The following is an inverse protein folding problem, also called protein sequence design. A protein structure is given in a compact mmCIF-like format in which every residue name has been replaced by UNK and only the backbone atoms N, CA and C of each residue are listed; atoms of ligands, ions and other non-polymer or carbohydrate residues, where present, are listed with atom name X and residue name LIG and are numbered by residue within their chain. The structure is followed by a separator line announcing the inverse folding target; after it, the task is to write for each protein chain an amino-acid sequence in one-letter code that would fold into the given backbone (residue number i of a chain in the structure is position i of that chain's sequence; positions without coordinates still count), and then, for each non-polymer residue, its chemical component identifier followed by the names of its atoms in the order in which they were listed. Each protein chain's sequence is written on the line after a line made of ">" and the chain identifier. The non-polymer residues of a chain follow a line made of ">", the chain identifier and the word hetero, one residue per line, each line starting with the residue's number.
data_IF_003953524969
#
_entry.id   IF_003953524969
#
_cell.length_a   1.000
_cell.length_b   1.000
_cell.length_c   1.000
_cell.angle_alpha   90.00
_cell.angle_beta   90.00
_cell.angle_gamma   90.00
#
_symmetry.space_group_name_H-M   'P 1'
#
loop_
_entity.id
_entity.type
_entity.pdbx_description
1 polymer ?
#
# COMPACT_ATOMS: atom_id res chain seq x y z
N UNK A 1 -11.14 51.58 -15.92
CA UNK A 1 -10.74 49.77 -16.21
C UNK A 1 -11.56 48.97 -15.75
N UNK A 2 -12.48 48.29 -16.69
CA UNK A 2 -13.67 47.59 -16.66
C UNK A 2 -13.60 46.50 -15.45
N UNK A 3 -14.23 46.19 -14.40
CA UNK A 3 -14.48 44.50 -13.32
C UNK A 3 -15.26 44.00 -14.46
N UNK A 4 -14.32 42.96 -15.05
CA UNK A 4 -14.94 41.82 -15.67
C UNK A 4 -16.00 40.83 -15.23
N UNK A 5 -17.22 40.93 -15.26
CA UNK A 5 -17.90 40.09 -14.35
C UNK A 5 -18.18 38.91 -14.54
N UNK A 6 -17.56 37.88 -14.16
CA UNK A 6 -17.46 36.21 -14.56
C UNK A 6 -18.87 35.76 -14.69
N UNK A 7 -18.98 35.58 -15.51
CA UNK A 7 -20.86 34.51 -15.43
C UNK A 7 -20.65 33.83 -14.69
N UNK A 8 -21.85 33.90 -13.57
CA UNK A 8 -22.35 32.62 -12.80
C UNK A 8 -22.70 31.58 -13.24
N UNK A 9 -22.22 30.27 -13.33
CA UNK A 9 -23.31 29.05 -13.66
C UNK A 9 -24.11 29.14 -13.36
N UNK A 10 -25.32 28.50 -14.51
CA UNK A 10 -26.74 28.66 -14.21
C UNK A 10 -27.68 27.53 -13.55
N UNK A 11 -26.44 26.43 -12.58
CA UNK A 11 -27.18 25.90 -12.06
C UNK A 11 -26.72 25.24 -10.57
N UNK A 12 -26.61 26.77 -9.90
CA UNK A 12 -26.45 26.73 -8.60
C UNK A 12 -27.72 27.41 -7.92
N UNK A 13 -28.70 26.71 -6.61
CA UNK A 13 -29.70 27.01 -6.62
C UNK A 13 -29.76 28.50 -5.37
N UNK A 14 -31.00 29.22 -5.86
CA UNK A 14 -30.94 30.20 -5.60
C UNK A 14 -30.82 30.62 -4.23
N UNK A 15 -30.80 29.52 -2.92
CA UNK A 15 -30.89 29.90 -1.65
C UNK A 15 -29.51 29.56 -1.59
N UNK A 16 -28.06 29.46 -2.60
CA UNK A 16 -26.98 29.26 -1.73
C UNK A 16 -26.15 29.97 -2.56
N UNK A 17 -25.86 31.78 -1.94
CA UNK A 17 -25.55 32.66 -2.35
C UNK A 17 -23.76 32.85 -1.66
N UNK A 18 -22.88 32.30 -2.07
CA UNK A 18 -21.84 32.14 -1.74
C UNK A 18 -21.17 33.55 -2.44
N UNK A 19 -20.46 34.15 -1.41
CA UNK A 19 -19.29 35.77 -1.49
C UNK A 19 -18.26 35.34 -2.31
N UNK A 20 -17.96 35.76 -3.26
CA UNK A 20 -17.18 35.71 -3.95
C UNK A 20 -16.09 36.88 -4.15
N UNK A 21 -14.76 36.64 -3.51
CA UNK A 21 -13.69 37.24 -3.44
C UNK A 21 -12.57 37.61 -4.30
N UNK A 22 -12.12 38.47 -4.82
CA UNK A 22 -11.22 38.53 -5.42
C UNK A 22 -10.22 38.57 -4.95
N UNK A 23 -9.22 37.07 -5.55
CA UNK A 23 -7.69 36.66 -5.34
C UNK A 23 -6.54 38.15 -4.83
N UNK A 24 -6.70 38.72 -4.81
CA UNK A 24 -6.24 40.53 -4.27
C UNK A 24 -6.01 40.51 -2.77
N UNK A 25 -7.43 39.39 -2.19
CA UNK A 25 -7.95 39.70 -0.63
C UNK A 25 -7.49 38.44 -0.03
N UNK A 26 -6.74 38.40 0.91
CA UNK A 26 -6.39 37.08 1.67
C UNK A 26 -7.42 36.50 2.33
N UNK A 27 -8.53 36.26 1.62
CA UNK A 27 -9.93 35.40 2.24
C UNK A 27 -10.08 33.97 1.23
N UNK A 28 -10.67 32.93 1.85
CA UNK A 28 -11.05 31.85 1.38
C UNK A 28 -9.70 31.14 0.60
N UNK A 29 -9.65 30.66 -1.00
CA UNK A 29 -9.26 30.01 -1.12
C UNK A 29 -7.81 30.58 -1.60
N UNK A 30 -7.35 31.87 -1.58
CA UNK A 30 -6.67 32.90 -2.03
C UNK A 30 -5.49 32.44 -2.72
N UNK A 31 -4.66 31.75 -1.72
CA UNK A 31 -3.33 31.46 -2.15
C UNK A 31 -3.40 30.36 -3.19
N UNK A 32 -4.17 29.05 -2.70
CA UNK A 32 -4.38 28.06 -3.83
C UNK A 32 -4.60 29.16 -5.36
N UNK A 33 -5.67 29.93 -5.29
CA UNK A 33 -5.59 30.67 -6.30
C UNK A 33 -4.73 31.50 -7.40
N UNK A 34 -3.97 32.03 -6.88
CA UNK A 34 -2.54 32.71 -6.95
C UNK A 34 -1.35 31.65 -7.52
N UNK A 35 -1.37 30.11 -6.47
CA UNK A 35 -0.83 28.97 -7.38
C UNK A 35 -1.05 28.74 -8.72
N UNK A 36 -2.10 28.78 -8.51
CA UNK A 36 -2.49 28.01 -10.41
C UNK A 36 -1.75 28.37 -11.66
N UNK A 37 -1.21 27.57 -11.68
CA UNK A 37 -0.18 27.85 -13.16
C UNK A 37 1.42 27.76 -12.76
N UNK A 38 1.41 27.47 -11.35
CA UNK A 38 2.99 26.76 -11.15
C UNK A 38 2.92 24.99 -10.98
N UNK A 39 4.05 24.59 -11.67
CA UNK A 39 3.64 23.33 -10.60
C UNK A 39 4.77 23.10 -9.53
N UNK A 40 3.66 22.67 -8.52
CA UNK A 40 3.77 22.38 -7.33
C UNK A 40 5.42 22.04 -6.51
N UNK A 41 6.06 21.69 -7.50
CA UNK A 41 7.84 21.49 -7.19
C UNK A 41 8.70 22.68 -7.09
N UNK A 42 8.19 23.73 -7.85
CA UNK A 42 8.67 25.04 -7.51
C UNK A 42 8.16 25.64 -6.61
N UNK A 43 7.40 25.60 -6.23
CA UNK A 43 6.49 26.36 -5.14
C UNK A 43 7.24 25.66 -3.02
N UNK A 44 7.53 24.24 -3.08
CA UNK A 44 7.81 23.66 -2.07
C UNK A 44 9.52 22.39 -2.12
N UNK A 45 9.45 22.88 -2.76
CA UNK A 45 11.16 22.48 -3.17
C UNK A 45 12.25 23.19 -2.75
N UNK A 46 12.81 23.00 -1.53
CA UNK A 46 13.45 23.80 -0.92
C UNK A 46 15.01 23.75 -2.13
N UNK A 47 15.23 23.03 -2.22
CA UNK A 47 16.68 22.41 -2.89
C UNK A 47 17.06 21.71 -4.27
N UNK A 48 15.87 21.51 -4.90
CA UNK A 48 15.75 20.67 -6.55
C UNK A 48 15.58 19.11 -5.91
N UNK A 49 15.12 19.14 -4.69
CA UNK A 49 14.92 17.66 -3.90
C UNK A 49 14.33 16.60 -4.39
N UNK A 50 14.22 15.66 -5.10
CA UNK A 50 13.64 14.60 -5.04
C UNK A 50 12.39 14.24 -4.11
N UNK A 51 10.91 13.95 -4.77
CA UNK A 51 10.06 14.25 -3.79
C UNK A 51 10.07 13.27 -2.90
N UNK A 52 10.74 11.85 -3.22
CA UNK A 52 10.84 10.80 -2.46
C UNK A 52 12.01 10.06 -2.47
N UNK A 53 12.83 11.40 -1.23
CA UNK A 53 13.70 11.29 -0.83
C UNK A 53 14.47 10.50 0.62
N UNK A 54 13.67 10.87 1.12
CA UNK A 54 13.36 10.09 2.86
C UNK A 54 12.12 8.91 3.00
N UNK A 55 12.89 7.64 3.26
CA UNK A 55 11.51 6.59 3.16
C UNK A 55 12.11 5.67 4.29
N UNK A 56 13.06 6.04 5.05
CA UNK A 56 13.57 5.46 6.10
C UNK A 56 13.46 6.59 7.14
N UNK A 57 12.50 6.64 8.16
CA UNK A 57 12.45 7.21 9.63
C UNK A 57 13.87 6.87 10.77
N UNK A 58 13.93 7.98 11.35
CA UNK A 58 14.98 7.83 12.02
C UNK A 58 15.07 6.70 13.52
N UNK A 59 13.28 6.20 13.59
CA UNK A 59 12.72 5.44 14.16
C UNK A 59 13.32 3.77 14.02
N UNK A 60 13.20 3.94 12.37
CA UNK A 60 12.85 2.50 11.51
C UNK A 60 14.76 2.35 11.42
N UNK A 61 15.62 3.41 11.15
CA UNK A 61 17.16 3.55 11.46
C UNK A 61 17.51 2.64 12.39
N UNK A 62 16.86 3.11 13.87
CA UNK A 62 17.41 2.77 15.08
C UNK A 62 17.31 1.04 15.78
N UNK A 63 15.94 1.04 15.39
CA UNK A 63 15.60 -0.69 15.54
C UNK A 63 16.06 -1.67 14.30
N UNK A 64 16.40 -1.19 13.44
CA UNK A 64 17.09 -2.20 12.16
C UNK A 64 18.33 -2.58 11.76
N UNK A 65 18.80 -1.24 12.81
CA UNK A 65 20.53 -1.13 12.72
C UNK A 65 21.23 -0.93 11.58
N UNK A 66 20.39 0.18 10.77
CA UNK A 66 20.69 1.03 9.01
C UNK A 66 21.87 1.75 10.19
N UNK A 67 21.48 2.16 11.48
CA UNK A 67 22.90 2.67 12.09
C UNK A 67 24.20 2.80 12.31
N UNK A 68 24.67 1.83 11.25
CA UNK A 68 25.92 2.07 11.51
C UNK A 68 26.69 2.72 10.79
N UNK A 69 26.87 4.05 10.41
CA UNK A 69 27.92 4.99 9.64
C UNK A 69 29.05 5.15 10.74
N UNK A 70 30.26 5.01 10.56
CA UNK A 70 31.11 4.85 10.86
C UNK A 70 32.38 5.90 10.58
N UNK A 71 31.96 6.76 9.71
CA UNK A 71 32.48 8.17 9.68
C UNK A 71 31.36 9.24 9.99
N UNK A 72 30.39 9.23 10.65
CA UNK A 72 29.77 10.13 11.14
C UNK A 72 29.99 10.46 12.88
N UNK A 73 29.95 11.68 13.16
CA UNK A 73 29.58 11.83 14.80
C UNK A 73 28.67 11.38 15.40
N UNK A 74 28.79 11.05 16.66
CA UNK A 74 26.92 10.86 16.93
C UNK A 74 26.31 12.08 17.52
N UNK A 75 27.13 12.62 18.39
CA UNK A 75 26.72 14.37 18.61
C UNK A 75 27.22 15.42 17.81
N UNK A 76 26.34 16.55 17.67
CA UNK A 76 27.07 17.94 17.37
C UNK A 76 27.92 18.34 18.10
N UNK A 77 29.15 18.57 16.91
CA UNK A 77 30.07 19.38 17.66
C UNK A 77 30.33 20.81 17.20
N UNK A 78 30.99 21.62 18.09
CA UNK A 78 31.25 23.08 17.47
C UNK A 78 32.48 23.47 16.63
N UNK A 79 32.74 23.89 15.96
CA UNK A 79 34.14 24.18 15.25
C UNK A 79 34.37 25.46 15.14
N UNK A 80 35.26 25.60 16.12
CA UNK A 80 35.87 27.05 16.41
C UNK A 80 36.49 27.72 15.34
N UNK A 81 37.21 26.87 14.39
CA UNK A 81 37.51 27.36 12.86
C UNK A 81 36.95 28.29 11.96
N UNK A 82 35.72 27.45 12.11
CA UNK A 82 34.49 27.51 10.75
C UNK A 82 33.10 28.38 11.48
N UNK A 83 32.84 28.48 12.85
CA UNK A 83 32.22 29.52 13.46
C UNK A 83 30.59 28.43 13.16
N UNK A 84 30.55 27.30 13.09
CA UNK A 84 29.44 26.68 13.04
C UNK A 84 29.33 25.22 13.86
N UNK A 85 28.09 25.18 14.16
CA UNK A 85 28.09 23.50 14.63
C UNK A 85 27.81 22.82 13.22
N UNK A 86 29.28 21.20 13.36
CA UNK A 86 29.12 20.64 12.46
C UNK A 86 27.77 19.31 12.51
N UNK A 87 27.34 19.34 11.35
CA UNK A 87 25.91 18.57 11.27
C UNK A 87 26.20 17.22 11.80
N UNK A 88 25.32 17.19 12.72
CA UNK A 88 25.39 15.58 13.11
C UNK A 88 24.70 14.46 11.97
N UNK A 89 24.46 13.08 12.85
CA UNK A 89 23.80 12.09 12.25
C UNK A 89 22.55 12.23 11.42
N UNK A 90 21.94 12.85 12.68
CA UNK A 90 20.56 13.63 11.92
C UNK A 90 20.18 14.28 11.20
N UNK A 91 21.28 15.01 10.31
CA UNK A 91 21.39 15.88 9.49
C UNK A 91 21.84 15.04 8.28
N UNK A 92 22.49 13.90 8.34
CA UNK A 92 22.10 13.14 7.10
C UNK A 92 21.62 11.98 7.03
N UNK A 93 20.00 12.36 6.82
CA UNK A 93 19.49 11.29 6.36
C UNK A 93 19.43 9.69 5.32
N UNK A 94 19.14 8.93 5.76
CA UNK A 94 19.38 7.62 5.25
C UNK A 94 18.73 7.70 3.69
N UNK A 95 19.52 7.32 2.51
CA UNK A 95 19.18 7.16 1.38
C UNK A 95 19.29 5.97 1.01
N UNK A 96 17.37 5.69 0.97
CA UNK A 96 17.53 3.87 0.87
C UNK A 96 15.83 3.68 0.20
N UNK A 97 15.99 2.50 -0.29
CA UNK A 97 14.65 1.44 0.13
C UNK A 97 13.93 1.47 1.08
N UNK A 98 12.54 1.49 1.27
CA UNK A 98 11.72 1.65 2.52
C UNK A 98 12.04 -0.13 3.46
N UNK A 99 12.16 0.07 3.86
CA UNK A 99 12.26 -1.71 4.80
C UNK A 99 11.11 -2.21 4.79
N UNK A 100 10.09 -1.98 4.85
CA UNK A 100 8.88 -2.40 3.99
C UNK A 100 8.38 -3.90 5.19
N UNK A 101 8.86 -4.67 5.28
CA UNK A 101 8.77 -6.12 6.23
C UNK A 101 8.34 -6.75 5.32
N UNK A 102 8.04 -6.93 3.65
CA UNK A 102 7.24 -7.49 2.89
C UNK A 102 5.93 -6.88 2.92
N UNK A 103 4.99 -5.76 3.74
CA UNK A 103 3.95 -5.58 3.87
C UNK A 103 3.55 -4.82 2.30
N UNK A 104 4.52 -4.45 1.81
CA UNK A 104 3.99 -3.91 0.25
C UNK A 104 3.66 -5.43 -0.64
N UNK A 105 4.84 -6.37 -0.68
CA UNK A 105 4.29 -7.60 -1.25
C UNK A 105 3.01 -7.95 -1.03
N UNK A 106 2.52 -7.90 0.26
CA UNK A 106 1.25 -8.63 0.78
C UNK A 106 0.08 -7.85 0.43
N UNK A 107 0.11 -6.74 0.06
CA UNK A 107 -0.77 -5.65 -0.15
C UNK A 107 -0.76 -5.72 -1.95
N UNK A 108 0.69 -5.90 -2.49
CA UNK A 108 0.84 -6.36 -4.21
C UNK A 108 -0.35 -7.27 -4.60
N UNK A 109 0.24 -8.84 -3.65
CA UNK A 109 -0.76 -9.63 -3.98
C UNK A 109 -2.16 -9.77 -3.77
N UNK A 110 -2.86 -8.80 -2.65
CA UNK A 110 -4.14 -8.62 -2.85
C UNK A 110 -4.81 -7.80 -3.52
N UNK A 111 -3.95 -6.31 -4.29
CA UNK A 111 -4.54 -6.03 -5.54
C UNK A 111 -4.49 -6.63 -6.98
N UNK A 112 -3.56 -7.60 -7.03
CA UNK A 112 -3.98 -8.48 -8.11
C UNK A 112 -5.09 -9.22 -8.61
N UNK A 113 -6.12 -8.86 -9.46
CA UNK A 113 -7.03 -9.43 -9.71
C UNK A 113 -6.76 -11.39 -9.66
N UNK A 114 -7.91 -11.76 -8.71
CA UNK A 114 -8.22 -13.06 -8.20
C UNK A 114 -7.85 -13.42 -9.83
N UNK A 115 -7.07 -14.54 -9.98
CA UNK A 115 -7.26 -15.06 -10.75
C UNK A 115 -7.91 -16.20 -11.70
N UNK A 116 -8.52 -15.71 -12.75
CA UNK A 116 -10.01 -15.78 -13.17
C UNK A 116 -11.14 -16.50 -12.02
N UNK A 117 -11.65 -15.96 -11.36
CA UNK A 117 -12.51 -16.70 -10.74
C UNK A 117 -13.31 -17.56 -11.99
N UNK A 118 -13.07 -18.58 -11.40
CA UNK A 118 -13.67 -20.03 -12.10
C UNK A 118 -15.49 -19.58 -11.78
N UNK A 119 -16.19 -18.92 -12.94
CA UNK A 119 -17.54 -17.88 -12.84
C UNK A 119 -18.72 -18.67 -11.84
N UNK A 120 -18.52 -19.44 -10.86
CA UNK A 120 -19.78 -20.47 -10.85
C UNK A 120 -18.83 -20.95 -9.24
N UNK A 121 -18.08 -20.54 -8.32
CA UNK A 121 -17.46 -21.19 -7.20
C UNK A 121 -18.54 -20.05 -6.17
N UNK A 122 -19.09 -20.96 -5.46
CA UNK A 122 -20.01 -20.19 -4.07
C UNK A 122 -18.80 -20.01 -3.25
N UNK A 123 -19.18 -19.28 -1.84
CA UNK A 123 -18.51 -19.01 -1.05
C UNK A 123 -18.52 -20.55 -0.09
N UNK A 124 -19.53 -20.97 -0.28
CA UNK A 124 -19.39 -22.62 0.96
C UNK A 124 -18.52 -23.37 0.12
N UNK A 125 -18.91 -23.20 -1.30
CA UNK A 125 -17.75 -24.18 -1.92
C UNK A 125 -16.45 -23.84 -1.88
N UNK A 126 -16.12 -23.03 -1.82
CA UNK A 126 -14.52 -22.24 -1.52
C UNK A 126 -13.91 -22.44 -0.49
N UNK A 127 -14.55 -22.62 0.77
CA UNK A 127 -14.87 -22.46 2.44
C UNK A 127 -14.27 -24.10 2.79
N UNK A 128 -15.22 -24.58 2.26
CA UNK A 128 -15.62 -26.47 1.84
C UNK A 128 -14.82 -27.11 1.12
N UNK A 129 -13.44 -27.10 0.93
CA UNK A 129 -13.00 -28.11 -0.09
C UNK A 129 -13.57 -29.51 0.14
N UNK A 130 -13.70 -30.13 -1.10
CA UNK A 130 -14.18 -31.21 -0.69
C UNK A 130 -12.85 -32.53 -0.08
N UNK A 131 -12.57 -33.01 1.21
CA UNK A 131 -11.09 -33.52 1.57
C UNK A 131 -10.79 -34.69 0.78
N UNK A 132 -9.56 -34.96 1.20
CA UNK A 132 -8.88 -35.91 0.34
C UNK A 132 -9.94 -37.50 0.29
N UNK A 133 -9.76 -38.05 -0.90
CA UNK A 133 -10.49 -39.52 -1.18
C UNK A 133 -10.12 -40.11 0.05
N UNK A 134 -8.70 -40.28 0.96
CA UNK A 134 -8.59 -40.84 1.89
C UNK A 134 -8.80 -41.14 2.95
N UNK A 135 -9.29 -39.51 3.22
CA UNK A 135 -10.17 -39.24 4.62
C UNK A 135 -11.57 -39.61 4.71
N UNK A 136 -12.17 -39.75 3.26
CA UNK A 136 -13.71 -40.17 3.35
C UNK A 136 -13.46 -41.97 3.55
N UNK A 137 -14.39 -42.25 4.33
CA UNK A 137 -15.07 -43.76 4.55
C UNK A 137 -14.67 -44.72 3.61
N UNK A 138 -14.54 -45.46 3.36
CA UNK A 138 -14.30 -46.69 2.56
C UNK A 138 -15.38 -47.60 2.72
N UNK A 139 -16.14 -47.62 1.80
CA UNK A 139 -17.43 -48.15 2.08
C UNK A 139 -16.92 -50.18 1.54
N UNK A 140 -16.36 -50.48 2.56
CA UNK A 140 -16.34 -51.92 1.85
C UNK A 140 -17.19 -52.98 2.07
N UNK A 141 -17.89 -53.57 0.69
CA UNK A 141 -18.92 -54.42 0.39
C UNK A 141 -17.90 -55.77 0.54
N UNK A 142 -18.55 -56.98 1.51
CA UNK A 142 -18.33 -58.39 1.17
C UNK A 142 -18.47 -58.92 -0.24
N UNK A 143 -17.28 -59.08 -0.69
CA UNK A 143 -17.11 -60.04 -2.15
C UNK A 143 -17.81 -61.51 -1.46
N UNK A 144 -18.99 -61.75 -2.73
CA UNK A 144 -19.23 -63.27 -2.22
C UNK A 144 -18.68 -64.26 -2.98
N UNK A 145 -18.44 -64.98 -1.72
CA UNK A 145 -16.87 -66.18 -2.44
C UNK A 145 -17.91 -67.43 -2.73
N UNK A 146 -17.93 -67.71 -4.20
CA UNK A 146 -18.89 -68.44 -4.87
C UNK A 146 -18.56 -70.14 -4.04
N UNK A 147 -20.03 -70.90 -3.88
CA UNK A 147 -19.64 -72.04 -2.99
C UNK A 147 -18.74 -72.96 -3.66
N UNK A 148 -17.52 -73.80 -2.89
CA UNK A 148 -17.21 -74.88 -3.58
C UNK A 148 -17.91 -75.83 -4.20
N UNK A 149 -17.53 -76.18 -5.59
CA UNK A 149 -17.77 -77.19 -6.34
C UNK A 149 -18.13 -78.28 -5.81
N UNK A 150 -19.81 -78.55 -5.32
CA UNK A 150 -19.58 -80.31 -4.78
C UNK A 150 -19.25 -81.31 -6.39
N UNK A 151 -18.42 -82.16 -6.24
CA UNK A 151 -18.17 -82.97 -6.96
C UNK A 151 -19.09 -83.90 -6.99
N UNK A 152 -20.07 -84.56 -8.13
CA UNK A 152 -20.69 -85.69 -7.81
C UNK A 152 -20.06 -86.80 -7.79
N UNK A 153 -20.94 -87.82 -6.25
CA UNK A 153 -20.41 -88.82 -5.76
C UNK A 153 -21.09 -89.29 -6.56
N UNK A 154 -19.84 -90.67 -6.46
CA UNK A 154 -20.02 -91.51 -7.51
C UNK A 154 -21.33 -92.67 -7.27
N UNK A 155 -22.47 -93.08 -8.33
CA UNK A 155 -23.74 -94.01 -7.94
C UNK A 155 -22.92 -95.00 -8.22
N UNK A 156 -22.53 -96.18 -7.40
CA UNK A 156 -22.63 -97.50 -6.96
C UNK A 156 -23.80 -98.27 -7.97
#
# INVERSE_FOLDING_TARGET
>A
FLTAVSPQSSSTPSWKIETKYSTRVLTGNWTEERRKGLPYKHLITHHQEPSQRYLISTYDDHYNRHNYHPGLPELRTWNRHKLLWLPEKADFPLLGPPTNYGLYEQLKQKWLPPPEVTLRESIYTSSYPRPPAGAMSQREHAIPVPPPRLQPVPHF
#
